data_IF_764675824380
#
_entry.id   IF_764675824380
#
_cell.length_a   1.000
_cell.length_b   1.000
_cell.length_c   1.000
_cell.angle_alpha   90.00
_cell.angle_beta   90.00
_cell.angle_gamma   90.00
#
_symmetry.space_group_name_H-M   'P 1'
#
loop_
_entity.id
_entity.type
_entity.pdbx_description
1 polymer ?
#
# COMPACT_ATOMS: atom_id res chain seq x y z
N UNK A 1 -1.14 7.66 20.67
CA UNK A 1 -2.43 8.15 20.86
C UNK A 1 -3.48 7.02 20.52
N UNK A 2 -4.37 6.78 21.27
CA UNK A 2 -5.48 5.75 21.06
C UNK A 2 -6.18 6.81 19.58
N UNK A 3 -6.75 5.89 18.71
CA UNK A 3 -7.42 6.69 17.43
C UNK A 3 -8.76 5.61 17.31
N UNK A 4 -8.90 4.98 17.96
CA UNK A 4 -9.76 3.55 17.70
C UNK A 4 -10.33 2.97 19.38
N UNK A 5 -11.16 2.64 19.28
CA UNK A 5 -11.42 1.31 20.38
C UNK A 5 -10.33 0.43 20.72
N UNK A 6 -10.25 -0.31 19.42
CA UNK A 6 -9.02 -1.34 19.09
C UNK A 6 -7.46 -1.09 19.14
N UNK A 7 -7.57 0.49 18.54
CA UNK A 7 -6.01 0.47 17.73
C UNK A 7 -5.26 1.69 18.12
N UNK A 8 -3.91 1.98 18.60
CA UNK A 8 -3.37 2.91 18.97
C UNK A 8 -2.02 3.15 18.23
N UNK A 9 -1.88 4.48 18.08
CA UNK A 9 -0.90 4.66 16.85
C UNK A 9 0.31 5.46 18.05
N UNK A 10 1.68 4.95 17.17
CA UNK A 10 2.81 5.61 18.29
C UNK A 10 4.02 5.97 17.77
N UNK A 11 4.26 7.27 18.11
CA UNK A 11 5.58 7.37 17.29
C UNK A 11 6.68 6.97 17.58
N UNK A 12 7.56 6.35 16.92
CA UNK A 12 8.91 5.34 17.58
C UNK A 12 10.27 5.55 16.79
N UNK A 13 11.21 5.56 16.97
CA UNK A 13 12.74 5.83 16.64
C UNK A 13 12.88 4.52 16.50
N UNK A 14 13.00 4.28 14.58
CA UNK A 14 13.11 2.79 13.46
C UNK A 14 13.42 3.35 12.66
N UNK A 15 13.43 2.05 11.63
CA UNK A 15 13.58 2.18 10.35
C UNK A 15 12.22 1.98 10.01
N UNK A 16 10.62 2.72 9.44
CA UNK A 16 9.97 2.90 8.76
C UNK A 16 9.08 2.46 9.99
N UNK A 17 7.87 2.30 9.30
CA UNK A 17 6.50 2.21 10.31
C UNK A 17 6.33 0.41 10.80
N UNK A 18 5.70 -0.03 11.82
CA UNK A 18 5.05 -1.23 11.45
C UNK A 18 4.30 -1.49 12.47
N UNK A 19 3.42 -2.79 12.37
CA UNK A 19 2.37 -3.20 12.52
C UNK A 19 2.97 -4.43 13.55
N UNK A 20 2.31 -4.30 15.08
CA UNK A 20 2.36 -5.59 16.06
C UNK A 20 1.20 -5.58 16.71
N UNK A 21 1.13 -6.83 17.80
CA UNK A 21 0.22 -6.51 19.29
C UNK A 21 1.03 -6.50 20.10
N UNK A 22 0.55 -5.86 21.51
CA UNK A 22 1.08 -5.53 22.97
C UNK A 22 0.54 -6.49 23.32
N UNK A 23 1.34 -6.44 24.93
CA UNK A 23 1.21 -7.63 25.74
C UNK A 23 -0.24 -7.81 26.21
N UNK A 24 -1.03 -7.01 25.34
CA UNK A 24 -2.60 -7.44 26.19
C UNK A 24 -3.47 -8.04 24.89
N UNK A 25 -2.49 -8.28 23.50
CA UNK A 25 -3.37 -8.35 22.82
C UNK A 25 -3.72 -7.13 21.92
N UNK A 26 -3.55 -6.04 22.19
CA UNK A 26 -4.20 -4.80 21.55
C UNK A 26 -3.31 -4.35 20.00
N UNK A 27 -3.97 -4.31 19.04
CA UNK A 27 -2.92 -3.97 17.72
C UNK A 27 -2.24 -2.29 18.14
N UNK A 28 -1.37 -2.37 17.67
CA UNK A 28 -0.25 -1.09 17.50
C UNK A 28 0.46 -0.99 15.87
N UNK A 29 0.36 0.50 15.80
CA UNK A 29 0.93 0.76 14.34
C UNK A 29 1.98 1.71 14.90
N UNK A 30 3.03 1.80 14.70
CA UNK A 30 3.92 2.92 14.32
C UNK A 30 4.53 3.37 13.40
N UNK A 31 5.20 4.74 13.61
CA UNK A 31 5.42 5.62 12.39
C UNK A 31 7.10 6.12 12.72
N UNK A 32 7.33 6.87 12.15
CA UNK A 32 8.98 7.32 12.15
C UNK A 32 8.59 8.92 11.96
N UNK A 33 8.59 9.51 13.19
CA UNK A 33 8.25 10.93 13.61
C UNK A 33 8.02 11.95 12.55
N UNK A 34 8.97 12.11 11.77
CA UNK A 34 9.66 12.24 10.68
C UNK A 34 8.39 12.62 9.34
N UNK A 35 7.78 11.58 9.13
CA UNK A 35 7.15 11.79 8.15
C UNK A 35 5.89 12.42 8.56
N UNK A 36 5.57 13.10 9.73
CA UNK A 36 4.55 14.04 9.69
C UNK A 36 4.73 15.18 8.82
N UNK A 37 6.07 15.47 8.10
CA UNK A 37 6.28 16.83 7.05
C UNK A 37 6.04 15.58 5.90
N UNK A 38 5.75 14.66 5.58
CA UNK A 38 5.44 14.00 4.34
C UNK A 38 4.49 13.55 4.16
N UNK A 39 3.11 13.82 4.30
CA UNK A 39 1.57 13.10 4.75
C UNK A 39 1.23 12.40 3.82
N UNK A 40 1.96 12.45 2.84
CA UNK A 40 1.37 11.43 1.75
C UNK A 40 2.02 10.46 1.88
N UNK A 41 3.00 10.14 2.04
CA UNK A 41 4.06 9.00 2.97
C UNK A 41 3.90 8.33 4.23
N UNK A 42 3.16 9.34 5.16
CA UNK A 42 3.14 8.62 6.26
C UNK A 42 1.33 8.39 6.18
N UNK A 43 0.81 8.76 5.23
CA UNK A 43 -0.35 7.78 4.97
C UNK A 43 0.17 6.62 4.31
N UNK A 44 0.71 6.32 3.02
CA UNK A 44 1.12 5.57 2.47
C UNK A 44 1.48 4.59 3.59
N UNK A 45 2.30 4.74 4.40
CA UNK A 45 3.17 3.74 5.54
C UNK A 45 1.56 3.53 6.42
N UNK A 46 0.91 4.43 7.31
CA UNK A 46 -0.22 3.33 8.18
C UNK A 46 -1.06 2.59 7.15
N UNK A 47 -1.42 3.43 5.86
CA UNK A 47 -2.02 2.27 5.38
C UNK A 47 -1.40 1.04 5.14
N UNK A 48 -0.32 0.78 4.72
CA UNK A 48 0.38 -0.73 4.64
C UNK A 48 0.24 -1.36 5.91
N UNK A 49 0.67 -0.49 7.24
CA UNK A 49 0.32 -1.36 8.41
C UNK A 49 -1.22 -1.24 8.95
N UNK A 50 -1.76 -0.68 8.56
CA UNK A 50 -3.23 -1.14 8.95
C UNK A 50 -3.90 -2.37 7.96
N UNK A 51 -3.13 -2.71 6.70
CA UNK A 51 -3.78 -3.44 5.69
C UNK A 51 -3.16 -4.78 6.57
N UNK A 52 -2.06 -4.80 6.89
CA UNK A 52 -1.88 -5.89 7.79
C UNK A 52 -2.50 -6.66 8.97
N UNK A 53 -2.94 -5.44 9.75
CA UNK A 53 -3.74 -5.42 10.78
C UNK A 53 -5.19 -6.20 10.01
N UNK A 54 -5.72 -5.91 8.86
CA UNK A 54 -6.71 -6.31 8.19
C UNK A 54 -6.09 -8.21 7.71
N UNK A 55 -5.20 -8.42 7.42
CA UNK A 55 -4.18 -9.70 6.85
C UNK A 55 -3.97 -10.55 7.82
N UNK A 56 -4.24 -9.95 9.56
CA UNK A 56 -3.50 -10.92 10.94
C UNK A 56 -4.08 -11.87 11.02
N UNK A 57 -5.58 -12.23 10.46
CA UNK A 57 -5.64 -13.53 10.30
C UNK A 57 -5.80 -14.75 9.60
N UNK A 58 -4.54 -13.80 8.57
CA UNK A 58 -4.14 -15.26 7.53
C UNK A 58 -2.77 -14.97 7.31
N UNK A 59 -2.31 -14.59 8.64
CA UNK A 59 -0.94 -14.01 7.91
C UNK A 59 0.35 -15.81 7.87
N UNK A 60 -0.20 -16.85 8.70
CA UNK A 60 0.71 -17.86 9.03
C UNK A 60 0.61 -18.64 7.59
N UNK A 61 -0.07 -18.47 6.37
CA UNK A 61 -0.56 -19.26 5.21
C UNK A 61 1.01 -18.77 4.16
N UNK A 62 1.60 -17.40 4.27
CA UNK A 62 2.90 -16.87 3.56
C UNK A 62 3.75 -16.92 4.02
N UNK A 63 4.90 -16.75 2.72
CA UNK A 63 6.53 -16.08 3.43
C UNK A 63 5.92 -14.69 3.47
N UNK A 64 6.88 -14.48 4.17
CA UNK A 64 7.28 -12.84 4.67
C UNK A 64 7.14 -11.99 3.26
N UNK A 65 7.47 -11.95 1.94
CA UNK A 65 7.80 -11.23 0.89
C UNK A 65 6.58 -11.56 0.14
N UNK A 66 5.93 -12.42 0.49
CA UNK A 66 4.49 -12.45 -0.30
C UNK A 66 3.37 -11.54 0.74
N UNK A 67 4.15 -12.01 1.55
CA UNK A 67 2.78 -11.19 2.62
C UNK A 67 2.88 -9.52 2.22
N UNK A 68 3.88 -9.35 2.43
CA UNK A 68 4.30 -7.66 2.15
C UNK A 68 4.05 -7.41 0.85
N UNK A 69 3.93 -8.02 -0.18
CA UNK A 69 2.90 -7.82 -1.57
C UNK A 69 1.55 -8.05 -1.10
N UNK A 70 1.03 -8.55 -0.79
CA UNK A 70 -0.37 -9.07 -0.36
C UNK A 70 -1.14 -7.79 0.44
N UNK A 71 -0.27 -7.41 1.12
CA UNK A 71 -0.57 -6.08 2.23
C UNK A 71 -0.36 -4.37 1.28
N UNK A 72 0.48 -5.00 0.21
CA UNK A 72 0.24 -3.59 -0.57
C UNK A 72 -0.65 -3.99 -1.76
N UNK A 73 -1.03 -4.73 -1.72
CA UNK A 73 -2.25 -5.18 -2.33
C UNK A 73 -4.10 -4.71 -2.21
N UNK A 74 -3.78 -4.73 -0.68
CA UNK A 74 -4.89 -4.96 0.50
C UNK A 74 -4.91 -3.09 0.63
N UNK A 75 -3.96 -2.44 0.80
CA UNK A 75 -4.07 -1.30 0.27
C UNK A 75 -4.33 -0.74 -0.71
N UNK A 76 -4.37 -0.77 -1.99
CA UNK A 76 -5.14 -0.92 -2.94
C UNK A 76 -6.48 -1.09 -3.48
N UNK A 77 -6.65 -2.34 -2.62
CA UNK A 77 -8.30 -2.67 -2.33
C UNK A 77 -9.31 -2.06 -1.43
N UNK A 78 -8.17 -1.45 -0.46
CA UNK A 78 -8.98 -0.91 0.58
C UNK A 78 -9.41 1.02 -0.08
N UNK A 79 -8.98 1.13 -1.46
CA UNK A 79 -8.98 2.48 -1.87
C UNK A 79 -7.84 3.64 -1.23
N UNK A 80 -6.22 2.87 -0.81
CA UNK A 80 -5.64 4.02 -0.42
C UNK A 80 -4.45 3.93 -1.26
N UNK A 81 -4.70 3.36 -2.37
CA UNK A 81 -3.41 2.94 -3.20
C UNK A 81 -2.76 4.35 -3.60
N UNK A 82 -3.49 5.21 -4.01
CA UNK A 82 -3.19 6.48 -4.79
C UNK A 82 -1.51 6.81 -3.69
N UNK A 83 -2.24 6.52 -2.27
CA UNK A 83 -0.93 7.13 -1.68
C UNK A 83 0.76 6.12 -1.13
N UNK A 84 -0.21 4.71 -1.30
CA UNK A 84 1.27 3.39 -1.54
C UNK A 84 2.08 3.78 -3.02
N UNK A 85 1.19 4.14 -4.37
CA UNK A 85 2.02 4.63 -5.42
C UNK A 85 2.73 5.04 -5.25
N UNK A 86 2.15 6.42 -4.88
CA UNK A 86 2.74 7.61 -4.86
C UNK A 86 4.23 7.42 -4.32
N UNK A 87 4.29 6.96 -3.21
CA UNK A 87 5.16 7.18 -1.90
C UNK A 87 6.30 5.95 -2.48
N UNK A 88 5.96 4.95 -3.23
CA UNK A 88 6.66 3.31 -3.77
C UNK A 88 7.46 4.50 -4.67
N UNK A 89 6.77 5.35 -5.75
CA UNK A 89 7.70 6.14 -6.72
C UNK A 89 8.74 6.94 -6.01
N UNK A 90 8.17 7.78 -5.33
CA UNK A 90 9.49 8.70 -4.56
C UNK A 90 10.60 7.83 -3.97
N UNK A 91 10.73 7.10 -3.21
CA UNK A 91 11.69 5.91 -3.13
C UNK A 91 12.33 5.20 -3.46
N UNK A 92 11.55 4.89 -5.00
CA UNK A 92 12.55 4.36 -6.28
C UNK A 92 13.64 5.51 -6.75
N UNK A 93 13.20 7.08 -6.80
CA UNK A 93 14.23 7.88 -7.26
C UNK A 93 15.38 8.60 -6.73
N UNK A 94 14.99 8.23 -5.12
CA UNK A 94 15.67 9.31 -4.22
C UNK A 94 16.63 8.86 -3.53
N UNK A 95 16.69 7.43 -3.10
CA UNK A 95 17.69 6.73 -2.72
C UNK A 95 18.40 6.57 -1.42
N UNK A 96 17.48 7.76 -0.62
CA UNK A 96 17.88 8.37 0.92
C UNK A 96 18.13 7.40 1.70
N UNK A 97 18.85 7.63 2.80
CA UNK A 97 18.92 7.01 4.05
C UNK A 97 17.62 6.97 4.57
N UNK A 98 16.44 7.53 4.70
CA UNK A 98 15.26 6.51 4.27
C UNK A 98 14.72 5.59 3.86
N UNK A 99 15.04 6.02 2.31
CA UNK A 99 14.78 4.51 1.51
C UNK A 99 15.63 3.60 1.85
N UNK A 100 16.54 3.29 2.84
CA UNK A 100 17.44 2.67 3.20
C UNK A 100 17.21 1.57 4.13
N UNK A 101 16.13 2.58 5.10
CA UNK A 101 15.02 1.07 5.86
C UNK A 101 13.96 0.44 4.91
N UNK A 102 13.45 0.84 4.09
CA UNK A 102 12.47 0.53 2.83
C UNK A 102 13.22 -0.17 1.82
N UNK A 103 14.27 -0.03 1.22
CA UNK A 103 15.00 -1.02 0.27
C UNK A 103 15.65 -1.98 0.94
N UNK A 104 15.78 -1.71 2.46
CA UNK A 104 16.11 -3.12 2.92
C UNK A 104 14.89 -4.23 2.62
N UNK A 105 14.05 -3.76 2.35
CA UNK A 105 12.49 -4.49 2.59
C UNK A 105 11.95 -4.43 1.50
N UNK A 106 12.47 -3.84 0.39
CA UNK A 106 11.64 -3.61 -1.49
C UNK A 106 12.08 -5.07 -2.01
N UNK A 107 12.59 -6.21 -1.58
CA UNK A 107 12.45 -7.57 -2.16
C UNK A 107 10.62 -8.07 -1.27
N UNK A 108 10.19 -7.46 -1.10
CA UNK A 108 8.75 -7.72 -1.14
C UNK A 108 7.35 -6.61 -1.03
N UNK A 109 8.10 -5.34 -1.60
CA UNK A 109 6.80 -4.65 -1.84
C UNK A 109 6.69 -4.50 -3.44
N UNK A 110 5.30 -3.38 -3.97
CA UNK A 110 4.87 -3.57 -5.30
C UNK A 110 6.03 -2.42 -5.96
N UNK A 111 6.08 -2.73 -7.37
CA UNK A 111 6.64 -1.88 -7.95
C UNK A 111 5.75 -0.82 -8.37
N UNK A 112 6.49 0.50 -8.59
CA UNK A 112 5.68 1.33 -9.72
C UNK A 112 4.49 0.94 -10.39
N UNK A 113 5.05 0.08 -11.38
CA UNK A 113 4.20 -0.25 -12.64
C UNK A 113 3.21 -1.35 -12.11
N UNK A 114 3.64 -2.48 -10.98
CA UNK A 114 2.50 -3.38 -9.70
C UNK A 114 1.59 -2.56 -9.49
N UNK A 115 1.73 -1.29 -8.61
CA UNK A 115 1.07 -0.21 -8.24
C UNK A 115 0.23 0.33 -9.24
N UNK A 116 0.43 0.55 -10.02
CA UNK A 116 -0.32 1.20 -11.35
C UNK A 116 -1.02 0.27 -12.40
N UNK A 117 -0.78 -0.82 -11.93
CA UNK A 117 -1.85 -2.11 -12.37
C UNK A 117 -2.82 -2.60 -11.55
N UNK A 118 -2.48 -2.66 -10.18
CA UNK A 118 -3.47 -2.85 -9.11
C UNK A 118 -4.57 -1.62 -9.04
N UNK A 119 -4.10 -0.32 -9.02
CA UNK A 119 -4.60 0.30 -9.15
C UNK A 119 -5.80 0.60 -10.60
N UNK A 120 -5.47 0.26 -11.71
CA UNK A 120 -6.27 -0.28 -12.54
C UNK A 120 -7.58 -1.48 -12.82
N UNK A 121 -6.67 -2.45 -11.71
CA UNK A 121 -7.62 -3.09 -11.57
C UNK A 121 -8.67 -3.05 -10.77
N UNK A 122 -8.53 -2.77 -9.93
CA UNK A 122 -9.18 -1.65 -8.91
C UNK A 122 -10.36 -0.86 -9.74
N UNK A 123 -10.03 0.19 -10.60
CA UNK A 123 -11.13 1.15 -10.85
C UNK A 123 -11.85 -0.22 -12.37
N UNK A 124 -11.17 -0.79 -12.79
CA UNK A 124 -12.30 -1.36 -13.54
C UNK A 124 -13.17 -2.48 -12.65
N UNK A 125 -12.92 -3.24 -11.55
CA UNK A 125 -13.56 -3.38 -10.52
C UNK A 125 -14.83 -2.73 -9.96
N UNK A 126 -14.37 -1.45 -9.39
CA UNK A 126 -15.29 -0.59 -9.17
C UNK A 126 -16.36 0.06 -10.24
N UNK A 127 -16.15 -0.45 -11.81
CA UNK A 127 -16.92 0.40 -12.41
C UNK A 127 -16.54 2.01 -12.59
N UNK A 128 -15.91 2.44 -11.77
CA UNK A 128 -15.28 4.22 -11.65
C UNK A 128 -14.26 4.22 -11.17
N UNK A 129 -12.79 5.19 -11.74
CA UNK A 129 -11.87 5.29 -11.17
C UNK A 129 -11.53 6.82 -9.97
N UNK A 130 -12.79 7.45 -9.67
CA UNK A 130 -12.80 7.97 -8.89
C UNK A 130 -11.98 9.43 -9.45
N UNK A 131 -11.15 9.77 -10.36
CA UNK A 131 -10.58 10.69 -11.30
C UNK A 131 -9.39 10.57 -10.22
N UNK A 132 -9.11 8.89 -9.84
CA UNK A 132 -7.62 9.18 -9.40
C UNK A 132 -6.67 9.78 -10.13
N UNK A 133 -6.12 9.84 -11.10
CA UNK A 133 -5.81 10.08 -12.27
C UNK A 133 -5.17 11.45 -11.94
N UNK A 134 -5.66 12.68 -11.39
CA UNK A 134 -5.63 13.68 -11.13
C UNK A 134 -4.84 13.95 -9.67
N UNK A 135 -4.72 12.11 -8.83
CA UNK A 135 -3.33 12.59 -7.94
C UNK A 135 -2.39 11.76 -8.10
N UNK A 136 -2.45 10.92 -9.30
CA UNK A 136 -1.38 9.94 -9.33
C UNK A 136 0.03 11.03 -10.16
N UNK A 137 1.29 10.33 -9.49
CA UNK A 137 2.73 11.13 -9.85
C UNK A 137 2.13 10.97 -11.65
N UNK A 138 2.61 12.14 -12.78
CA UNK A 138 2.64 11.78 -13.95
C UNK A 138 2.60 10.08 -14.40
N UNK A 139 3.99 9.77 -14.20
CA UNK A 139 4.53 8.49 -14.89
C UNK A 139 3.88 7.29 -14.30
N UNK A 140 3.04 7.83 -13.19
CA UNK A 140 2.44 6.10 -12.52
C UNK A 140 0.82 6.11 -13.44
N UNK A 141 0.44 7.14 -13.60
CA UNK A 141 -0.80 7.71 -14.35
C UNK A 141 -1.07 7.19 -16.01
N UNK A 142 0.31 7.61 -16.54
CA UNK A 142 0.93 6.63 -17.70
C UNK A 142 0.88 5.47 -17.96
N UNK A 143 1.36 4.85 -16.85
CA UNK A 143 1.73 3.33 -16.89
C UNK A 143 -0.08 2.67 -16.49
N UNK A 144 -0.50 2.95 -15.39
CA UNK A 144 -1.75 2.84 -15.21
C UNK A 144 -2.81 3.10 -16.22
N UNK A 145 -2.94 3.96 -16.92
CA UNK A 145 -3.89 3.98 -18.09
C UNK A 145 -3.52 2.63 -19.58
N UNK A 146 -2.18 2.40 -19.45
CA UNK A 146 -1.60 1.41 -20.27
C UNK A 146 -2.61 0.27 -19.72
N UNK A 147 -2.56 0.07 -18.57
CA UNK A 147 -2.95 -1.38 -17.70
C UNK A 147 -4.41 -1.20 -17.73
N UNK A 148 -5.38 0.09 -17.83
CA UNK A 148 -7.00 0.02 -18.20
C UNK A 148 -6.89 -0.54 -19.74
N UNK A 149 -6.14 0.36 -20.34
CA UNK A 149 -6.26 -0.13 -21.79
C UNK A 149 -6.17 -1.71 -22.37
N UNK A 150 -5.26 -2.60 -21.66
CA UNK A 150 -4.34 -3.64 -21.81
C UNK A 150 -6.10 -4.85 -20.60
N UNK A 151 -6.43 -4.43 -19.81
CA UNK A 151 -7.82 -5.20 -19.07
C UNK A 151 -8.69 -4.79 -19.93
N UNK A 152 -9.28 -3.76 -20.30
CA UNK A 152 -10.28 -4.02 -20.97
C UNK A 152 -10.44 -4.76 -22.34
N UNK A 153 -9.04 -4.50 -23.07
CA UNK A 153 -9.34 -5.62 -24.15
C UNK A 153 -8.74 -7.13 -23.34
N UNK A 154 -8.72 -7.68 -22.32
CA UNK A 154 -8.90 -8.77 -21.85
C UNK A 154 -9.40 -8.80 -20.67
N UNK A 155 -11.02 -8.65 -20.87
CA UNK A 155 -12.03 -8.65 -20.02
C UNK A 155 -12.11 -9.80 -18.77
N UNK A 156 -12.00 -11.20 -19.40
CA UNK A 156 -11.98 -12.57 -18.79
C UNK A 156 -10.88 -12.22 -17.94
N UNK A 157 -9.92 -11.88 -17.51
CA UNK A 157 -9.00 -11.53 -16.56
C UNK A 157 -9.35 -11.06 -15.68
N UNK A 158 -10.25 -9.88 -15.65
CA UNK A 158 -10.83 -9.68 -14.13
C UNK A 158 -12.51 -10.34 -14.09
N UNK A 159 -12.64 -11.45 -14.51
CA UNK A 159 -13.89 -12.64 -14.59
C UNK A 159 -14.21 -12.80 -13.15
N UNK A 160 -13.11 -13.83 -12.67
CA UNK A 160 -12.94 -13.93 -11.61
C UNK A 160 -13.34 -13.23 -10.04
N UNK A 161 -12.43 -12.20 -10.20
CA UNK A 161 -12.33 -11.54 -9.44
C UNK A 161 -13.97 -10.39 -9.28
N UNK A 162 -14.78 -9.92 -10.51
CA UNK A 162 -16.05 -10.03 -9.91
C UNK A 162 -16.94 -10.72 -9.44
N UNK A 163 -16.44 -12.09 -9.26
CA UNK A 163 -17.50 -13.17 -8.66
C UNK A 163 -17.73 -13.35 -7.43
N UNK A 164 -16.36 -12.83 -6.82
CA UNK A 164 -16.35 -13.02 -5.50
C UNK A 164 -16.81 -11.43 -4.40
#
# INVERSE_FOLDING_TARGET
>A
MRVAEFVSIQGEQGPGGTFSFDEAGQPVITYVPDLVEKPTELVAVLAHELSHLLLSAESDILDDQTHELITDLTVAYAGMGVFGANAAFSFSQHGDAFSQGWQSQTSGYLSPNSWAFALAVFGELRGDDGEMGRYLKPEIERARLKAVAYLRKNPQLLAGLRAA
#
